data_IF_985854790488
#
_entry.id   IF_985854790488
#
_cell.length_a   1.000
_cell.length_b   1.000
_cell.length_c   1.000
_cell.angle_alpha   90.00
_cell.angle_beta   90.00
_cell.angle_gamma   90.00
#
_symmetry.space_group_name_H-M   'P 1'
#
loop_
_entity.id
_entity.type
_entity.pdbx_description
1 polymer ?
#
# COMPACT_ATOMS: atom_id res chain seq x y z
N UNK A 1 8.67 -3.06 -16.49
CA UNK A 1 8.46 -2.75 -15.46
C UNK A 1 8.45 -2.43 -14.00
N UNK A 2 7.49 -1.46 -13.73
CA UNK A 2 8.00 -1.10 -12.36
C UNK A 2 8.24 -2.22 -10.93
N UNK A 3 8.90 -2.16 -10.57
CA UNK A 3 8.92 -2.91 -9.19
C UNK A 3 9.67 -1.94 -7.95
N UNK A 4 9.45 -2.30 -6.78
CA UNK A 4 9.86 -2.05 -5.71
C UNK A 4 8.48 -2.06 -4.46
N UNK A 5 8.84 -0.83 -3.77
CA UNK A 5 7.93 -0.26 -2.46
C UNK A 5 7.74 0.94 -3.25
N UNK A 6 5.92 1.49 -2.80
CA UNK A 6 5.91 2.59 -3.03
C UNK A 6 5.03 2.80 -2.28
N UNK A 7 4.76 4.27 -2.35
CA UNK A 7 3.63 5.35 -1.25
C UNK A 7 2.75 5.04 -2.40
N UNK A 8 1.31 5.21 -2.18
CA UNK A 8 0.45 4.86 -3.24
C UNK A 8 -0.79 5.50 -2.51
N UNK A 9 -1.70 6.23 -3.54
CA UNK A 9 -3.30 6.24 -2.89
C UNK A 9 -4.28 5.62 -3.89
N UNK A 10 -5.02 5.31 -2.65
CA UNK A 10 -6.23 4.03 -2.97
C UNK A 10 -7.33 4.60 -3.19
N UNK A 11 -8.12 4.58 -4.24
CA UNK A 11 -9.92 4.83 -4.34
C UNK A 11 -10.62 4.03 -5.21
N UNK A 12 -11.78 3.69 -4.63
CA UNK A 12 -12.83 2.43 -4.75
C UNK A 12 -13.31 2.47 -3.28
N UNK A 13 -14.74 1.40 -3.65
CA UNK A 13 -14.91 0.73 -2.07
C UNK A 13 -15.36 1.66 -0.96
N UNK A 14 -15.90 3.22 -1.32
CA UNK A 14 -15.89 3.85 -0.46
C UNK A 14 -14.64 4.52 -0.09
N UNK A 15 -13.40 4.14 -0.40
CA UNK A 15 -12.11 4.91 0.01
C UNK A 15 -12.04 5.83 -1.07
N UNK A 16 -11.40 7.26 -0.56
CA UNK A 16 -10.89 8.26 -1.37
C UNK A 16 -9.51 8.75 -0.81
N UNK A 17 -8.84 8.53 -2.19
CA UNK A 17 -7.57 8.91 -2.15
C UNK A 17 -6.62 7.91 -1.00
N UNK A 18 -7.17 7.11 -0.13
CA UNK A 18 -6.00 6.40 1.28
C UNK A 18 -4.81 6.53 0.83
N UNK A 19 -4.27 6.83 1.97
CA UNK A 19 -2.49 6.19 1.84
C UNK A 19 -2.56 5.05 1.82
N UNK A 20 -1.28 4.25 0.93
CA UNK A 20 -0.89 2.95 0.97
C UNK A 20 0.57 2.60 0.86
N UNK A 21 0.68 1.81 1.41
CA UNK A 21 2.61 1.25 1.36
C UNK A 21 1.81 0.26 0.05
N UNK A 22 2.50 0.36 -1.17
CA UNK A 22 2.48 -0.94 -2.00
C UNK A 22 4.16 -1.78 -2.35
N UNK A 23 3.61 -2.71 -2.72
CA UNK A 23 5.07 -3.92 -3.09
C UNK A 23 4.43 -4.09 -4.52
N UNK A 24 5.11 -4.04 -5.76
CA UNK A 24 5.45 -3.92 -7.11
C UNK A 24 5.72 -4.83 -7.33
N UNK A 25 6.05 -6.21 -7.31
CA UNK A 25 7.03 -7.52 -8.09
C UNK A 25 6.45 -8.51 -8.92
N UNK A 26 7.06 -9.73 -9.25
CA UNK A 26 6.86 -10.68 -9.64
C UNK A 26 6.64 -11.90 -9.30
N UNK A 27 5.48 -12.33 -9.63
CA UNK A 27 5.45 -13.97 -8.56
C UNK A 27 5.93 -14.48 -10.03
N UNK A 28 7.14 -16.01 -9.54
CA UNK A 28 7.31 -16.93 -10.33
C UNK A 28 5.87 -18.30 -10.64
N UNK A 29 5.49 -18.59 -11.24
CA UNK A 29 4.48 -19.66 -11.58
C UNK A 29 4.69 -20.50 -12.71
N UNK A 30 4.00 -21.77 -12.04
CA UNK A 30 4.41 -22.76 -12.77
C UNK A 30 4.18 -22.66 -14.51
N UNK A 31 3.52 -21.85 -14.89
CA UNK A 31 3.21 -21.80 -16.38
C UNK A 31 3.63 -20.46 -16.85
N UNK A 32 4.49 -19.27 -16.16
CA UNK A 32 4.80 -18.20 -16.06
C UNK A 32 5.38 -16.73 -15.16
N UNK A 33 5.23 -15.92 -15.47
CA UNK A 33 5.71 -14.72 -14.39
C UNK A 33 4.39 -13.78 -14.44
N UNK A 34 4.06 -13.30 -13.33
CA UNK A 34 2.86 -12.78 -13.19
C UNK A 34 3.23 -11.28 -12.49
N UNK A 35 2.69 -10.40 -12.80
CA UNK A 35 3.09 -8.66 -12.30
C UNK A 35 2.07 -8.78 -10.95
N UNK A 36 2.56 -8.76 -9.98
CA UNK A 36 1.61 -8.70 -8.37
C UNK A 36 1.54 -7.36 -7.56
N UNK A 37 0.75 -6.50 -7.33
CA UNK A 37 0.56 -5.16 -6.98
C UNK A 37 -0.05 -6.08 -5.52
N UNK A 38 0.66 -5.34 -4.21
CA UNK A 38 -0.23 -5.90 -3.09
C UNK A 38 0.20 -4.39 -2.15
N UNK A 39 -0.84 -4.03 -1.71
CA UNK A 39 -0.93 -2.84 -0.58
C UNK A 39 -1.38 -2.91 0.28
N UNK A 40 -0.96 -2.40 0.98
CA UNK A 40 -1.07 -2.17 3.22
C UNK A 40 -1.84 -0.79 2.58
N UNK A 41 -2.87 -0.62 2.97
CA UNK A 41 -3.65 0.88 3.34
C UNK A 41 -3.46 1.28 4.63
N UNK A 42 -2.88 2.09 5.23
CA UNK A 42 -2.87 2.75 6.65
C UNK A 42 -3.80 3.23 6.93
N UNK A 43 -3.54 2.80 8.49
CA UNK A 43 -5.10 3.71 9.50
C UNK A 43 -6.28 2.51 8.85
N UNK A 44 -6.41 1.70 7.98
CA UNK A 44 -7.42 1.29 6.79
C UNK A 44 -8.46 0.30 8.60
N UNK A 45 -9.27 1.01 8.53
CA UNK A 45 -10.04 0.07 10.06
C UNK A 45 -10.45 0.90 10.90
N UNK A 46 -9.74 1.91 11.42
CA UNK A 46 -9.20 3.42 12.05
C UNK A 46 -10.64 4.12 11.74
N UNK A 47 -11.33 4.37 13.13
CA UNK A 47 -12.26 5.20 13.19
C UNK A 47 -12.11 6.58 13.13
N UNK A 48 -11.09 6.86 13.71
CA UNK A 48 -10.13 8.03 14.48
C UNK A 48 -9.32 8.66 13.37
N UNK A 49 -8.69 8.10 12.28
CA UNK A 49 -7.71 8.54 11.25
C UNK A 49 -8.36 8.93 9.87
N UNK A 50 -9.36 9.02 9.86
CA UNK A 50 -10.05 9.16 8.55
C UNK A 50 -11.12 10.65 8.65
N UNK A 51 -10.39 11.41 7.95
CA UNK A 51 -10.52 12.64 7.65
C UNK A 51 -11.53 12.82 7.14
N UNK A 52 -13.09 13.10 6.95
CA UNK A 52 -13.66 13.19 6.00
C UNK A 52 -15.00 11.74 6.17
N UNK A 53 -16.07 12.24 5.86
CA UNK A 53 -17.58 11.96 5.28
C UNK A 53 -17.32 10.42 4.80
N UNK A 54 -16.50 9.27 4.40
CA UNK A 54 -16.72 8.44 3.95
C UNK A 54 -17.15 7.25 5.25
N UNK A 55 -18.33 6.67 4.35
CA UNK A 55 -19.39 6.34 5.34
C UNK A 55 -18.55 4.37 4.92
N UNK A 56 -17.42 4.22 5.30
CA UNK A 56 -17.14 3.05 5.01
C UNK A 56 -16.80 2.62 6.46
N UNK A 57 -18.54 2.05 6.59
CA UNK A 57 -18.30 1.15 7.88
C UNK A 57 -17.97 -0.55 7.90
N UNK A 58 -17.11 -0.19 8.95
CA UNK A 58 -15.69 -1.67 8.81
C UNK A 58 -15.65 -2.99 8.83
N UNK A 59 -16.89 -2.89 8.12
CA UNK A 59 -17.37 -4.65 8.17
C UNK A 59 -17.60 -4.92 6.63
N UNK A 60 -17.08 -4.44 5.77
CA UNK A 60 -17.21 -4.86 4.31
C UNK A 60 -15.74 -5.42 3.64
N UNK A 61 -15.41 -6.17 3.53
CA UNK A 61 -14.36 -6.86 2.83
C UNK A 61 -14.40 -6.32 1.43
N UNK A 62 -13.04 -5.76 1.06
CA UNK A 62 -12.29 -5.26 -0.02
C UNK A 62 -12.22 -6.45 -0.80
N UNK A 63 -12.56 -7.81 -0.91
CA UNK A 63 -12.11 -9.09 -1.50
C UNK A 63 -13.65 -8.43 -2.79
N UNK A 64 -13.22 -8.92 -4.42
CA UNK A 64 -14.07 -8.45 -5.19
C UNK A 64 -14.14 -6.91 -5.78
N UNK A 65 -13.81 -5.97 -4.93
CA UNK A 65 -14.08 -4.85 -5.35
C UNK A 65 -13.16 -4.31 -6.64
N UNK A 66 -13.26 -3.61 -7.32
CA UNK A 66 -12.51 -2.95 -8.07
C UNK A 66 -11.87 -1.86 -7.11
N UNK A 67 -10.68 -1.64 -7.06
CA UNK A 67 -9.59 -0.63 -6.86
C UNK A 67 -8.98 0.34 -7.93
N UNK A 68 -8.91 1.62 -7.45
CA UNK A 68 -7.78 2.20 -8.48
C UNK A 68 -6.37 2.51 -7.46
N UNK A 69 -5.19 2.27 -8.02
CA UNK A 69 -4.29 2.59 -7.03
C UNK A 69 -3.04 3.68 -7.73
N UNK A 70 -3.13 4.51 -7.30
CA UNK A 70 -2.00 5.58 -8.18
C UNK A 70 -0.85 5.71 -7.46
N UNK A 71 0.22 5.62 -7.77
CA UNK A 71 1.67 5.54 -7.51
C UNK A 71 2.02 6.93 -7.63
N UNK A 72 2.47 6.98 -6.05
CA UNK A 72 2.86 8.69 -5.75
C UNK A 72 4.11 8.45 -5.73
N UNK A 73 4.90 7.42 -5.05
CA UNK A 73 6.59 8.28 -5.00
C UNK A 73 7.27 6.43 -4.69
N UNK A 74 8.45 6.54 -4.99
CA UNK A 74 9.25 5.47 -4.98
C UNK A 74 9.69 5.62 -3.74
N UNK A 75 9.83 4.29 -2.55
CA UNK A 75 10.47 3.97 -1.44
C UNK A 75 11.85 3.48 -1.55
N UNK A 76 11.47 2.05 -2.51
CA UNK A 76 12.86 1.79 -2.20
C UNK A 76 12.74 -0.27 -3.14
N UNK A 77 13.84 -0.35 -3.68
CA UNK A 77 13.55 -1.61 -4.63
C UNK A 77 13.48 -2.74 -3.74
N UNK A 78 12.87 -4.00 -4.43
CA UNK A 78 12.33 -5.24 -3.37
C UNK A 78 14.01 -5.67 -3.15
N UNK A 79 13.45 -6.08 -1.75
CA UNK A 79 15.15 -7.17 -0.97
C UNK A 79 14.57 -8.15 -0.56
N UNK A 80 15.56 -9.21 -0.66
CA UNK A 80 15.68 -10.42 0.16
C UNK A 80 16.12 -10.10 1.82
N UNK A 81 15.35 -10.20 2.80
CA UNK A 81 15.97 -10.26 3.87
C UNK A 81 16.41 -11.96 4.55
N UNK A 82 17.04 -11.70 5.54
CA UNK A 82 17.96 -12.95 5.66
C UNK A 82 16.84 -13.96 6.59
N UNK A 83 16.25 -12.74 7.40
CA UNK A 83 15.13 -13.19 8.58
C UNK A 83 14.21 -12.54 8.50
N UNK A 84 12.95 -12.92 9.32
CA UNK A 84 11.51 -12.19 9.59
C UNK A 84 11.83 -11.34 10.44
N UNK A 85 12.93 -10.81 11.39
CA UNK A 85 12.67 -9.65 11.77
C UNK A 85 13.38 -8.54 10.97
N UNK A 86 14.33 -9.00 10.23
CA UNK A 86 14.72 -7.85 9.29
C UNK A 86 13.48 -7.22 8.43
N UNK A 87 13.24 -8.54 7.85
CA UNK A 87 11.96 -8.53 7.03
C UNK A 87 10.72 -7.22 7.69
N UNK A 88 10.33 -7.30 8.98
CA UNK A 88 9.32 -6.65 9.80
C UNK A 88 9.95 -5.34 9.83
N UNK A 89 11.44 -5.04 10.59
CA UNK A 89 11.96 -4.20 10.52
C UNK A 89 11.87 -3.08 9.17
N UNK A 90 12.13 -3.64 8.27
CA UNK A 90 12.18 -2.65 6.53
C UNK A 90 10.64 -2.28 5.92
N UNK A 91 9.62 -3.35 6.64
CA UNK A 91 8.16 -3.27 6.60
C UNK A 91 7.94 -1.81 7.23
N UNK A 92 8.36 -1.71 9.22
CA UNK A 92 8.27 -0.65 9.59
C UNK A 92 8.70 0.71 9.05
N UNK A 93 9.46 0.66 8.63
CA UNK A 93 10.72 1.81 7.63
C UNK A 93 9.86 2.25 6.29
N UNK A 94 9.56 1.34 5.74
CA UNK A 94 8.70 1.67 4.81
C UNK A 94 7.44 2.41 4.74
N UNK A 95 6.35 1.83 5.75
CA UNK A 95 5.40 2.55 6.21
C UNK A 95 5.48 4.01 6.78
N UNK A 96 6.79 3.86 7.64
CA UNK A 96 7.02 5.22 8.50
C UNK A 96 7.24 6.10 6.81
N UNK A 97 8.22 6.01 5.98
CA UNK A 97 8.31 6.74 5.07
C UNK A 97 7.30 7.17 3.82
N UNK A 98 6.32 6.21 3.87
CA UNK A 98 5.21 6.59 3.34
C UNK A 98 4.09 7.42 4.02
N UNK A 99 4.10 7.39 5.05
CA UNK A 99 3.53 8.43 5.86
C UNK A 99 3.85 9.86 5.84
N UNK A 100 5.46 9.81 6.27
CA UNK A 100 6.67 10.78 5.84
C UNK A 100 6.07 12.01 4.34
N UNK A 101 5.57 10.92 3.38
CA UNK A 101 5.62 11.11 2.01
C UNK A 101 4.05 12.22 2.25
N UNK A 102 2.99 11.42 3.22
CA UNK A 102 1.74 11.97 2.95
C UNK A 102 1.39 13.01 3.70
N UNK A 103 2.44 12.96 4.89
CA UNK A 103 1.91 14.61 5.51
C UNK A 103 2.72 15.31 5.48
N UNK A 104 3.67 15.78 4.35
CA UNK A 104 4.08 16.65 3.68
C UNK A 104 3.70 17.60 2.80
N UNK A 105 3.45 18.88 3.10
CA UNK A 105 2.48 19.99 2.58
C UNK A 105 2.49 19.75 0.72
N UNK A 106 1.84 19.41 0.31
CA UNK A 106 1.72 19.59 -1.50
C UNK A 106 2.01 21.15 -1.69
N UNK A 107 3.22 21.27 -2.26
CA UNK A 107 3.42 22.18 -2.34
C UNK A 107 2.75 22.96 -4.33
#
# INVERSE_FOLDING_TARGET
PLHGVFAVAVTGAGLTDQPGAANMGTRPTVNGTENRLEVYLLDYGDPAGSSGDAQCTHQDSLYGAHLTVAFRHYVRPEEKFADLDLLKTAIRQDINAVRAFFDMPTV
#
